data_IF_194422952757
#
_entry.id   IF_194422952757
#
_cell.length_a   1.000
_cell.length_b   1.000
_cell.length_c   1.000
_cell.angle_alpha   90.00
_cell.angle_beta   90.00
_cell.angle_gamma   90.00
#
_symmetry.space_group_name_H-M   'P 1'
#
loop_
_entity.id
_entity.type
_entity.pdbx_description
1 polymer ?
#
# COMPACT_ATOMS: atom_id res chain seq x y z
N UNK A 1 -13.62 30.18 -4.12
CA UNK A 1 -12.95 29.27 -4.49
C UNK A 1 -13.87 27.98 -3.37
N UNK A 2 -14.93 27.70 -3.90
CA UNK A 2 -15.92 26.88 -3.32
C UNK A 2 -15.02 25.39 -2.58
N UNK A 3 -15.10 25.52 -1.21
CA UNK A 3 -14.59 24.43 -0.04
C UNK A 3 -15.15 23.10 -0.83
N UNK A 4 -14.87 22.17 -1.01
CA UNK A 4 -15.58 20.66 -1.19
C UNK A 4 -16.43 20.29 -0.52
N UNK A 5 -17.83 19.80 -0.33
CA UNK A 5 -18.52 19.36 0.93
C UNK A 5 -17.63 17.85 1.29
N UNK A 6 -17.94 18.11 3.01
CA UNK A 6 -16.90 16.32 3.35
C UNK A 6 -16.76 15.45 2.27
N UNK A 7 -18.15 15.18 1.63
CA UNK A 7 -18.70 13.82 1.03
C UNK A 7 -17.12 13.68 -0.07
N UNK A 8 -17.02 14.76 -0.66
CA UNK A 8 -16.61 15.08 -1.76
C UNK A 8 -14.97 15.12 -1.24
N UNK A 9 -14.97 15.83 -0.27
CA UNK A 9 -13.50 15.27 0.21
C UNK A 9 -12.67 13.93 0.46
N UNK A 10 -13.76 13.34 0.92
CA UNK A 10 -13.82 11.78 1.39
C UNK A 10 -13.53 11.08 0.31
N UNK A 11 -14.35 11.28 -0.75
CA UNK A 11 -14.07 10.63 -1.80
C UNK A 11 -12.64 10.54 -2.39
N UNK A 12 -12.56 11.49 -2.77
CA UNK A 12 -11.47 12.60 -3.15
C UNK A 12 -10.12 11.54 -2.75
N UNK A 13 -10.23 11.51 -1.08
CA UNK A 13 -8.97 10.89 -0.67
C UNK A 13 -8.86 9.14 -0.53
N UNK A 14 -10.38 8.94 -0.62
CA UNK A 14 -10.49 7.59 -1.07
C UNK A 14 -10.26 7.04 -2.53
N UNK A 15 -10.58 7.71 -3.75
CA UNK A 15 -9.58 7.85 -5.12
C UNK A 15 -8.33 7.70 -4.96
N UNK A 16 -7.46 8.47 -4.18
CA UNK A 16 -6.34 9.24 -4.28
C UNK A 16 -5.49 8.14 -3.26
N UNK A 17 -5.84 7.43 -2.45
CA UNK A 17 -5.13 6.45 -1.56
C UNK A 17 -5.48 5.39 -2.51
N UNK A 18 -6.41 4.87 -3.36
CA UNK A 18 -6.13 3.49 -4.09
C UNK A 18 -5.22 4.04 -5.32
N UNK A 19 -5.42 5.19 -5.71
CA UNK A 19 -4.32 5.28 -6.67
C UNK A 19 -2.97 5.03 -6.62
N UNK A 20 -2.41 5.07 -5.39
CA UNK A 20 -1.13 4.73 -4.41
C UNK A 20 -0.99 3.46 -4.35
N UNK A 21 -1.72 2.09 -4.61
CA UNK A 21 -1.43 1.13 -5.41
C UNK A 21 -0.94 0.69 -6.46
N UNK A 22 -0.90 1.32 -7.55
CA UNK A 22 -0.12 1.73 -8.63
C UNK A 22 1.12 2.02 -8.76
N UNK A 23 2.74 1.54 -8.71
CA UNK A 23 3.50 1.74 -8.50
C UNK A 23 3.97 2.95 -9.89
N UNK A 24 3.08 2.73 -11.14
CA UNK A 24 3.55 3.71 -12.00
C UNK A 24 3.00 5.30 -11.58
N UNK A 25 2.01 5.65 -10.33
CA UNK A 25 1.31 6.87 -10.26
C UNK A 25 2.66 7.11 -8.90
N UNK A 26 3.34 6.25 -8.10
CA UNK A 26 4.23 6.56 -7.28
C UNK A 26 5.70 6.63 -8.09
N UNK A 27 5.88 6.23 -9.05
CA UNK A 27 6.56 6.86 -9.66
C UNK A 27 6.66 7.88 -10.34
N UNK A 28 5.13 8.26 -10.97
CA UNK A 28 5.21 9.89 -11.19
C UNK A 28 4.98 10.87 -10.23
N UNK A 29 4.50 10.59 -9.13
CA UNK A 29 4.98 11.35 -8.11
C UNK A 29 6.29 11.92 -7.60
N UNK A 30 7.17 11.02 -7.47
CA UNK A 30 8.66 10.90 -7.17
C UNK A 30 9.14 11.68 -8.09
N UNK A 31 9.09 11.39 -9.66
CA UNK A 31 9.49 12.50 -10.78
C UNK A 31 9.15 13.89 -10.69
N UNK A 32 7.95 13.90 -10.15
CA UNK A 32 7.36 15.25 -10.27
C UNK A 32 8.03 16.17 -8.85
N UNK A 33 9.00 15.08 -8.02
CA UNK A 33 9.25 16.01 -6.42
C UNK A 33 8.33 16.21 -5.72
N UNK A 34 7.42 15.25 -5.77
CA UNK A 34 6.18 15.85 -4.90
C UNK A 34 6.37 15.06 -3.06
N UNK A 35 7.54 14.12 -3.13
CA UNK A 35 8.08 13.58 -1.74
C UNK A 35 9.04 14.63 -1.35
N UNK A 36 9.80 15.23 -1.83
CA UNK A 36 10.69 16.40 -1.34
C UNK A 36 10.00 17.31 -0.46
N UNK A 37 8.41 17.80 -0.57
CA UNK A 37 7.72 18.54 0.05
C UNK A 37 7.44 18.22 1.16
N UNK A 38 7.68 18.59 2.60
CA UNK A 38 7.12 18.13 3.58
C UNK A 38 5.69 18.12 3.89
N UNK A 39 5.04 19.12 3.60
CA UNK A 39 3.82 19.82 3.33
C UNK A 39 3.12 18.05 2.69
N UNK A 40 3.49 17.60 1.78
CA UNK A 40 3.05 16.64 0.92
C UNK A 40 3.19 15.31 1.98
N UNK A 41 4.41 15.12 2.69
CA UNK A 41 4.46 14.10 3.46
C UNK A 41 3.84 14.10 4.89
N UNK A 42 3.76 15.04 5.25
CA UNK A 42 2.41 15.44 6.34
C UNK A 42 1.12 14.87 5.69
N UNK A 43 0.60 14.92 4.62
CA UNK A 43 -0.62 14.57 3.85
C UNK A 43 -0.56 13.35 4.03
N UNK A 44 0.45 12.58 3.77
CA UNK A 44 0.91 11.06 3.66
C UNK A 44 0.36 10.57 5.09
N UNK A 45 0.92 11.14 6.32
CA UNK A 45 0.56 10.67 7.49
C UNK A 45 -0.65 10.94 8.08
N UNK A 46 -1.40 11.76 7.47
CA UNK A 46 -2.60 11.99 7.54
C UNK A 46 -3.60 10.80 7.21
N UNK A 47 -3.66 10.21 5.65
CA UNK A 47 -4.32 9.31 5.18
C UNK A 47 -3.74 8.21 5.95
N UNK A 48 -3.11 7.92 6.61
CA UNK A 48 -2.96 6.74 7.77
C UNK A 48 -4.30 6.57 8.23
N UNK A 49 -5.14 6.73 8.68
CA UNK A 49 -6.56 6.93 9.16
C UNK A 49 -6.92 6.06 8.09
N UNK A 50 -7.18 6.22 6.89
CA UNK A 50 -7.28 4.74 6.24
C UNK A 50 -7.06 3.23 6.63
N UNK A 51 -6.03 3.19 7.05
CA UNK A 51 -5.55 2.15 7.65
C UNK A 51 -6.83 1.11 8.85
N UNK A 52 -7.25 2.43 10.05
CA UNK A 52 -8.19 1.92 10.99
C UNK A 52 -9.18 1.14 10.12
N UNK A 53 -9.94 0.21 11.16
CA UNK A 53 -10.72 -0.75 10.29
C UNK A 53 -12.40 -0.52 9.75
N UNK A 54 -12.77 1.00 10.67
CA UNK A 54 -13.38 1.77 10.55
C UNK A 54 -13.76 2.40 8.83
N UNK A 55 -12.18 2.62 8.24
CA UNK A 55 -12.69 2.94 6.88
C UNK A 55 -11.83 1.81 5.64
N UNK A 56 -10.88 1.09 6.79
CA UNK A 56 -10.25 0.37 5.84
C UNK A 56 -11.31 -0.73 4.55
N UNK A 57 -12.83 -0.62 5.26
CA UNK A 57 -13.70 -1.79 4.22
C UNK A 57 -14.04 -1.07 3.47
N UNK A 58 -13.69 0.22 2.65
CA UNK A 58 -13.53 1.27 1.65
C UNK A 58 -12.87 0.81 0.64
N UNK A 59 -11.65 0.44 1.24
CA UNK A 59 -10.53 0.35 0.25
C UNK A 59 -10.59 -1.21 -0.41
N UNK A 60 -10.89 -1.09 -1.99
CA UNK A 60 -10.73 -2.38 -3.23
C UNK A 60 -9.39 -2.67 -3.24
N UNK A 61 -8.15 -1.68 -2.98
CA UNK A 61 -6.78 -2.43 -3.34
C UNK A 61 -5.68 -2.30 -1.95
N UNK A 62 -5.88 -3.34 -1.15
CA UNK A 62 -4.84 -3.31 -0.40
C UNK A 62 -3.45 -3.08 0.35
N UNK A 63 -2.75 -3.36 -1.58
CA UNK A 63 -1.65 -2.49 -1.49
C UNK A 63 -1.29 -1.65 -1.12
N UNK A 64 -2.51 -0.27 -1.70
CA UNK A 64 -2.42 1.19 -1.18
C UNK A 64 -2.07 1.11 0.33
N UNK A 65 -2.39 0.43 0.76
CA UNK A 65 -1.91 0.83 2.69
C UNK A 65 -0.63 0.17 2.64
N UNK A 66 -0.41 -0.57 1.99
CA UNK A 66 1.34 -1.56 2.17
C UNK A 66 2.39 -0.31 1.73
N UNK A 67 1.85 0.25 0.61
CA UNK A 67 2.42 1.53 0.04
C UNK A 67 2.72 2.70 0.83
N UNK A 68 1.69 3.03 1.43
CA UNK A 68 1.69 4.11 2.20
C UNK A 68 2.26 3.97 3.79
N UNK A 69 2.87 2.53 3.72
CA UNK A 69 3.77 2.66 4.80
C UNK A 69 5.14 2.38 4.35
N UNK A 70 5.64 1.97 3.15
CA UNK A 70 6.58 2.18 2.45
C UNK A 70 7.23 3.47 2.12
N UNK A 71 6.51 4.49 1.91
CA UNK A 71 6.62 5.63 1.31
C UNK A 71 7.02 6.63 3.16
N UNK A 72 7.00 5.91 4.21
CA UNK A 72 8.07 6.60 4.89
C UNK A 72 9.21 6.32 4.94
N UNK A 73 9.91 5.51 4.29
CA UNK A 73 11.17 5.11 3.99
C UNK A 73 11.71 5.99 2.72
N UNK A 74 12.77 6.98 3.16
CA UNK A 74 13.20 7.87 2.48
C UNK A 74 13.77 7.32 1.39
N UNK A 75 14.50 5.76 1.56
CA UNK A 75 14.84 5.07 0.73
C UNK A 75 13.97 4.80 -0.58
N UNK A 76 13.13 3.88 -0.24
CA UNK A 76 11.87 3.98 -0.97
C UNK A 76 11.13 5.03 -1.54
N UNK A 77 11.30 6.02 -1.53
CA UNK A 77 10.46 7.67 -2.16
C UNK A 77 11.66 7.77 -3.48
N UNK A 78 12.99 7.44 -2.90
CA UNK A 78 14.43 8.14 -4.08
C UNK A 78 14.00 6.92 -4.66
N UNK A 79 14.15 5.55 -4.66
CA UNK A 79 14.49 4.17 -5.50
C UNK A 79 13.09 4.16 -6.16
N UNK A 80 12.44 4.49 -6.01
CA UNK A 80 10.65 4.56 -7.13
C UNK A 80 10.88 5.74 -8.49
N UNK A 81 11.71 6.70 -7.76
CA UNK A 81 11.60 7.44 -8.90
C UNK A 81 12.66 6.88 -10.26
N UNK A 82 13.36 5.38 -10.31
CA UNK A 82 13.74 4.56 -10.99
C UNK A 82 12.85 4.26 -11.82
N UNK A 83 13.02 3.85 -13.23
CA UNK A 83 11.66 2.92 -14.11
C UNK A 83 12.23 1.42 -13.81
N UNK A 84 13.43 1.36 -13.68
CA UNK A 84 13.60 -0.11 -13.02
C UNK A 84 13.65 -0.46 -12.33
N UNK A 85 13.35 0.51 -11.09
CA UNK A 85 12.56 -0.37 -9.34
C UNK A 85 10.97 -0.23 -9.67
N UNK A 86 10.44 0.74 -10.08
CA UNK A 86 9.33 0.67 -10.14
C UNK A 86 8.61 -0.51 -11.66
N UNK A 87 9.37 -0.80 -12.45
CA UNK A 87 8.62 -2.07 -13.04
C UNK A 87 9.23 -3.27 -12.43
N UNK A 88 9.98 -3.71 -11.33
CA UNK A 88 10.28 -4.76 -10.19
C UNK A 88 9.18 -4.80 -9.31
N UNK A 89 9.09 -3.40 -8.54
CA UNK A 89 7.57 -3.52 -7.86
C UNK A 89 6.18 -4.25 -8.78
N UNK A 90 6.38 -3.37 -9.70
CA UNK A 90 5.10 -3.75 -10.33
C UNK A 90 5.00 -5.32 -10.70
N UNK A 91 6.47 -5.58 -11.21
CA UNK A 91 6.26 -7.20 -11.15
C UNK A 91 5.97 -8.67 -9.82
N UNK A 92 7.11 -7.94 -9.00
CA UNK A 92 6.46 -8.01 -7.40
C UNK A 92 5.21 -8.18 -7.11
N UNK A 93 3.99 -7.04 -7.46
CA UNK A 93 2.50 -7.19 -6.99
C UNK A 93 2.16 -7.97 -8.02
N UNK A 94 2.37 -8.32 -9.16
CA UNK A 94 1.91 -9.71 -9.86
C UNK A 94 2.28 -10.99 -9.59
N UNK A 95 3.57 -10.98 -8.98
CA UNK A 95 3.76 -12.62 -8.59
C UNK A 95 2.56 -12.40 -7.54
N UNK A 96 3.27 -11.60 -6.55
CA UNK A 96 2.47 -11.37 -5.56
C UNK A 96 0.69 -12.01 -5.55
N UNK A 97 0.22 -11.45 -6.76
CA UNK A 97 -1.29 -12.00 -6.85
C UNK A 97 -1.62 -13.57 -7.61
N UNK A 98 -0.63 -13.32 -8.50
CA UNK A 98 -0.80 -15.04 -8.87
C UNK A 98 -0.13 -15.85 -8.14
N UNK A 99 0.47 -16.05 -6.87
CA UNK A 99 0.45 -16.89 -6.12
C UNK A 99 0.26 -16.63 -4.99
N UNK A 100 -0.67 -15.95 -4.40
CA UNK A 100 -1.93 -15.52 -3.18
C UNK A 100 -2.43 -16.83 -3.03
N UNK A 101 -3.07 -17.22 -3.68
CA UNK A 101 -4.26 -18.49 -3.66
C UNK A 101 -3.20 -19.43 -3.25
N UNK A 102 -2.52 -19.61 -3.81
CA UNK A 102 -1.53 -21.28 -3.64
C UNK A 102 -0.73 -20.83 -2.23
N UNK A 103 -0.35 -19.73 -2.11
CA UNK A 103 0.76 -19.66 -0.70
C UNK A 103 -0.65 -19.74 -0.23
N UNK A 104 -1.62 -19.03 0.18
CA UNK A 104 -2.24 -18.90 1.28
C UNK A 104 -3.01 -20.93 1.84
N UNK A 105 -3.19 -21.47 0.72
CA UNK A 105 -3.30 -22.62 0.71
C UNK A 105 -2.49 -23.61 1.32
N UNK A 106 -1.18 -22.97 1.16
CA UNK A 106 0.29 -24.02 1.37
C UNK A 106 0.55 -24.03 2.85
N UNK A 107 0.19 -22.24 3.12
CA UNK A 107 0.07 -21.96 4.85
C UNK A 107 -0.75 -22.56 5.54
N UNK A 108 -2.06 -22.63 5.71
CA UNK A 108 -3.06 -23.00 5.77
C UNK A 108 -2.79 -24.45 6.00
N UNK A 109 -2.42 -25.72 4.92
CA UNK A 109 -1.97 -26.86 4.81
C UNK A 109 -0.75 -27.26 5.82
N UNK A 110 0.31 -25.85 5.79
CA UNK A 110 1.31 -25.88 6.69
C UNK A 110 1.01 -26.16 8.36
N UNK A 111 0.21 -25.18 8.62
CA UNK A 111 -0.54 -24.98 9.90
C UNK A 111 -0.85 -26.07 10.39
N UNK A 112 -1.80 -26.39 9.74
CA UNK A 112 -3.04 -28.14 9.89
C UNK A 112 -1.66 -28.79 10.19
N UNK A 113 -0.76 -28.98 9.66
CA UNK A 113 0.04 -29.99 9.17
C UNK A 113 1.33 -30.08 10.78
N UNK A 114 1.23 -28.79 11.41
CA UNK A 114 1.83 -28.89 12.43
C UNK A 114 1.19 -28.57 14.07
N UNK A 115 0.48 -29.93 14.34
CA UNK A 115 -0.62 -29.58 15.36
C UNK A 115 0.00 -30.18 16.77
N UNK A 116 1.63 -30.73 16.83
CA UNK A 116 2.16 -31.28 18.28
C UNK A 116 3.12 -30.67 18.08
N UNK A 117 3.76 -29.57 19.27
CA UNK A 117 4.46 -29.81 19.90
C UNK A 117 4.46 -28.46 20.69
N UNK A 118 3.39 -29.48 21.97
CA UNK A 118 3.19 -28.54 23.12
C UNK A 118 2.45 -29.38 23.81
N UNK A 119 3.16 -30.66 24.01
CA UNK A 119 3.04 -32.17 25.19
C UNK A 119 4.44 -33.09 25.41
N UNK A 120 4.50 -33.01 26.66
CA UNK A 120 6.14 -33.52 27.40
C UNK A 120 7.47 -32.55 27.00
N UNK A 121 7.64 -31.90 28.07
CA UNK A 121 7.70 -32.25 29.73
C UNK A 121 8.16 -31.06 30.07
#
# INVERSE_FOLDING_TARGET
MEVPTDDIRFQIELEFVQCLASPSYLNHLAINKYFDNPAFLHYLQYLKYWKKPEYARYINYPHALTFLDLLDGEKFRQMIAHDNFRDLVHQQQGLHWMHYHNNRVKAAEAAAASPDTVASE
#
